data_IF_094324120426
#
_entry.id   IF_094324120426
#
_cell.length_a   1.000
_cell.length_b   1.000
_cell.length_c   1.000
_cell.angle_alpha   90.00
_cell.angle_beta   90.00
_cell.angle_gamma   90.00
#
_symmetry.space_group_name_H-M   'P 1'
#
loop_
_entity.id
_entity.type
_entity.pdbx_description
1 polymer ?
#
# COMPACT_ATOMS: atom_id res chain seq x y z
N UNK A 1 -4.29 -9.78 -4.72
CA UNK A 1 -3.71 -9.81 -2.99
C UNK A 1 -3.93 -11.33 -3.10
N UNK A 2 -3.27 -11.85 -2.35
CA UNK A 2 -3.82 -13.59 -2.35
C UNK A 2 -4.89 -13.98 -1.24
N UNK A 3 -5.24 -12.76 0.30
CA UNK A 3 -5.95 -12.64 1.06
C UNK A 3 -7.00 -11.80 0.05
N UNK A 4 -7.52 -11.61 -1.03
CA UNK A 4 -8.59 -10.85 -1.86
C UNK A 4 -9.16 -12.03 -2.57
N UNK A 5 -10.58 -12.33 -3.29
CA UNK A 5 -11.55 -13.09 -3.76
C UNK A 5 -11.12 -12.05 -5.24
N UNK A 6 -11.21 -13.09 -5.92
CA UNK A 6 -10.54 -12.77 -7.73
C UNK A 6 -11.88 -12.12 -8.19
N UNK A 7 -13.00 -12.52 -7.67
CA UNK A 7 -13.88 -11.57 -8.16
C UNK A 7 -14.27 -10.33 -7.37
N UNK A 8 -13.50 -9.11 -7.90
CA UNK A 8 -13.41 -7.65 -7.52
C UNK A 8 -13.35 -6.83 -8.28
N UNK A 9 -13.93 -5.28 -8.07
CA UNK A 9 -13.28 -4.44 -9.01
C UNK A 9 -12.71 -3.36 -8.61
N UNK A 10 -11.24 -2.74 -9.10
CA UNK A 10 -10.76 -1.68 -8.75
C UNK A 10 -10.93 -0.30 -9.18
N UNK A 11 -10.69 0.53 -8.49
CA UNK A 11 -11.41 1.78 -8.48
C UNK A 11 -10.63 2.37 -8.14
N UNK A 12 -9.77 3.63 -9.18
CA UNK A 12 -8.35 4.09 -9.18
C UNK A 12 -8.63 5.18 -9.44
N UNK A 13 -8.26 6.54 -8.65
CA UNK A 13 -8.35 7.83 -8.60
C UNK A 13 -6.89 8.19 -8.20
N UNK A 14 -6.48 8.73 -9.30
CA UNK A 14 -5.21 9.44 -9.67
C UNK A 14 -5.58 11.03 -10.00
N UNK A 15 -5.09 12.06 -8.86
CA UNK A 15 -4.97 13.45 -8.97
C UNK A 15 -3.81 13.61 -10.07
N UNK A 16 -3.80 14.77 -10.92
CA UNK A 16 -2.85 15.70 -11.64
C UNK A 16 -1.74 15.80 -10.82
N UNK A 17 -0.55 15.83 -11.27
CA UNK A 17 0.82 15.53 -10.14
C UNK A 17 1.18 17.55 -9.84
N UNK A 18 0.32 18.36 -8.98
CA UNK A 18 0.65 19.42 -8.90
C UNK A 18 1.40 19.99 -7.31
N UNK A 19 1.18 20.45 -6.44
CA UNK A 19 1.69 20.94 -5.15
C UNK A 19 1.43 19.61 -4.33
N UNK A 20 0.68 19.07 -4.46
CA UNK A 20 0.25 17.65 -4.07
C UNK A 20 -0.18 16.55 -4.95
N UNK A 21 0.30 15.30 -4.38
CA UNK A 21 -0.54 14.09 -5.35
C UNK A 21 -1.18 13.31 -4.64
N UNK A 22 -2.13 12.81 -4.92
CA UNK A 22 -3.30 11.71 -4.53
C UNK A 22 -3.15 10.95 -5.04
N UNK A 23 -2.99 9.66 -4.89
CA UNK A 23 -3.36 8.26 -5.34
C UNK A 23 -4.40 7.24 -4.39
N UNK A 24 -5.38 7.13 -4.92
CA UNK A 24 -6.16 6.20 -4.24
C UNK A 24 -6.89 5.07 -4.74
N UNK A 25 -6.75 3.78 -4.36
CA UNK A 25 -7.26 2.34 -5.00
C UNK A 25 -8.45 2.07 -3.86
N UNK A 26 -9.44 1.81 -4.60
CA UNK A 26 -10.94 1.44 -3.76
C UNK A 26 -10.85 -0.08 -4.89
N UNK A 27 -11.21 -1.02 -3.32
CA UNK A 27 -11.94 -2.64 -4.21
C UNK A 27 -13.01 -3.06 -3.74
N UNK A 28 -14.03 -2.92 -4.52
CA UNK A 28 -14.95 -3.44 -4.20
C UNK A 28 -15.85 -4.74 -4.37
N UNK A 29 -16.66 -5.00 -4.24
CA UNK A 29 -17.78 -6.48 -4.53
C UNK A 29 -19.02 -6.54 -4.33
N UNK A 30 -19.91 -7.12 -5.96
CA UNK A 30 -21.16 -6.69 -5.62
C UNK A 30 -21.78 -5.37 -4.79
N UNK A 31 -20.74 -4.15 -5.95
CA UNK A 31 -20.99 -2.58 -5.34
C UNK A 31 -20.65 -2.27 -3.97
N UNK A 32 -20.40 -3.05 -3.21
CA UNK A 32 -19.60 -2.82 -1.88
C UNK A 32 -18.49 -3.05 -1.58
N UNK A 33 -17.25 -1.40 -1.58
CA UNK A 33 -15.96 -1.36 -1.00
C UNK A 33 -15.70 -2.25 0.50
N UNK A 34 -14.78 -2.75 0.29
CA UNK A 34 -14.10 -3.77 1.37
C UNK A 34 -12.80 -3.26 1.71
N UNK A 35 -12.22 -3.02 1.03
CA UNK A 35 -10.55 -2.25 0.58
C UNK A 35 -10.35 -1.31 -0.06
N UNK A 36 -9.90 0.04 0.52
CA UNK A 36 -9.46 1.01 0.44
C UNK A 36 -8.32 1.75 1.27
N UNK A 37 -7.22 1.72 0.06
CA UNK A 37 -5.68 2.40 0.08
C UNK A 37 -5.62 4.02 -0.50
N UNK A 38 -5.03 4.66 0.43
CA UNK A 38 -4.79 6.22 -0.11
C UNK A 38 -3.42 6.47 -0.13
N UNK A 39 -2.79 7.21 -1.08
CA UNK A 39 -1.28 7.63 -0.82
C UNK A 39 -0.98 9.67 -0.78
N UNK A 40 -1.18 10.01 -0.24
CA UNK A 40 -0.76 11.02 -0.17
C UNK A 40 0.38 12.22 -0.28
N UNK A 41 1.03 12.74 -1.38
CA UNK A 41 2.21 12.94 -1.98
C UNK A 41 1.77 14.82 -1.61
N UNK A 42 3.33 15.21 -0.87
CA UNK A 42 3.54 16.42 -1.38
C UNK A 42 4.52 17.07 -1.60
N UNK A 43 4.63 17.73 -2.70
CA UNK A 43 5.96 18.44 -3.05
C UNK A 43 6.88 18.81 -2.22
N UNK A 44 7.93 18.70 -2.47
CA UNK A 44 9.36 19.08 -1.85
C UNK A 44 9.90 19.63 -2.68
N UNK A 45 10.84 21.16 -2.40
CA UNK A 45 11.64 21.24 -3.50
C UNK A 45 12.74 21.09 -3.31
N UNK A 46 13.57 20.61 -4.26
CA UNK A 46 15.06 20.04 -4.36
C UNK A 46 15.66 21.51 -4.05
N UNK A 47 16.46 21.13 -2.69
CA UNK A 47 17.16 22.00 -2.44
C UNK A 47 18.31 20.99 -1.37
N UNK A 48 19.58 21.35 -1.65
CA UNK A 48 20.60 20.48 -1.28
C UNK A 48 20.34 20.11 0.67
N UNK A 49 19.87 21.17 1.26
CA UNK A 49 19.37 21.05 2.60
C UNK A 49 18.02 19.78 2.96
N UNK A 50 17.54 19.78 1.68
CA UNK A 50 16.59 18.88 1.87
C UNK A 50 17.05 17.30 2.10
N UNK A 51 17.69 17.22 0.66
CA UNK A 51 18.59 15.76 0.16
C UNK A 51 18.73 15.23 1.53
N UNK A 52 19.89 16.25 1.96
CA UNK A 52 20.93 16.26 2.84
C UNK A 52 20.16 15.44 4.41
N UNK A 53 18.94 16.15 4.63
CA UNK A 53 18.15 15.42 5.60
C UNK A 53 17.16 14.53 5.58
N UNK A 54 17.09 14.36 3.68
CA UNK A 54 16.13 13.40 3.43
C UNK A 54 17.09 11.72 3.48
N UNK A 55 18.07 12.08 3.41
CA UNK A 55 19.06 10.75 3.39
C UNK A 55 19.73 9.90 4.57
N UNK A 56 19.48 11.51 5.90
CA UNK A 56 20.01 11.22 7.35
C UNK A 56 18.86 10.89 8.10
N UNK A 57 18.00 10.79 7.37
CA UNK A 57 16.14 10.52 8.04
C UNK A 57 16.23 9.08 7.86
N UNK A 58 16.10 8.59 6.50
CA UNK A 58 16.26 7.14 5.79
C UNK A 58 16.37 5.53 6.40
N UNK A 59 17.66 5.72 6.92
CA UNK A 59 17.64 4.22 7.44
C UNK A 59 16.78 4.17 8.41
N UNK A 60 16.40 4.81 9.68
CA UNK A 60 15.61 4.68 10.04
C UNK A 60 14.44 4.27 9.77
N UNK A 61 13.96 4.91 9.09
CA UNK A 61 12.36 4.71 8.37
C UNK A 61 12.49 3.42 7.51
N UNK A 62 13.58 2.92 6.97
CA UNK A 62 13.50 1.57 6.21
C UNK A 62 13.19 0.37 7.23
N UNK A 63 14.15 0.54 8.59
CA UNK A 63 13.28 -0.53 9.58
C UNK A 63 12.34 -0.34 9.93
N UNK A 64 12.13 0.70 10.28
CA UNK A 64 10.23 0.82 10.66
C UNK A 64 9.28 0.18 9.68
N UNK A 65 9.74 0.90 8.88
CA UNK A 65 8.65 0.23 7.59
C UNK A 65 8.99 -1.70 7.51
N UNK A 66 10.04 -2.02 7.90
CA UNK A 66 10.09 -3.96 7.88
C UNK A 66 9.42 -4.27 8.80
N UNK A 67 9.74 -3.85 10.09
CA UNK A 67 8.71 -4.21 11.09
C UNK A 67 7.48 -4.13 10.89
N UNK A 68 6.49 -3.27 10.40
CA UNK A 68 5.03 -2.76 10.32
C UNK A 68 5.02 -3.99 9.01
N UNK A 69 5.66 -4.74 8.35
CA UNK A 69 5.15 -5.31 7.48
C UNK A 69 5.29 -7.06 8.25
N UNK A 70 6.49 -6.81 9.04
CA UNK A 70 6.36 -8.28 9.72
C UNK A 70 5.63 -8.64 11.19
N UNK A 71 5.17 -7.07 11.55
CA UNK A 71 4.09 -7.52 12.69
C UNK A 71 2.96 -7.86 11.76
N UNK A 72 2.29 -7.46 10.88
CA UNK A 72 1.45 -7.48 9.96
C UNK A 72 1.33 -8.99 9.63
N UNK A 73 2.15 -9.61 9.18
CA UNK A 73 2.08 -10.87 8.60
C UNK A 73 1.84 -11.64 9.73
N UNK A 74 2.74 -11.33 11.05
CA UNK A 74 2.64 -12.17 12.38
C UNK A 74 1.31 -12.38 12.85
N UNK A 75 0.49 -10.83 12.71
CA UNK A 75 -1.07 -10.75 13.11
C UNK A 75 -2.00 -11.31 12.22
N UNK A 76 -1.42 -11.42 10.71
CA UNK A 76 -2.22 -12.48 10.00
C UNK A 76 -2.11 -13.66 10.53
N UNK A 77 -0.73 -14.43 10.78
CA UNK A 77 -0.62 -15.51 10.83
C UNK A 77 -1.62 -15.92 12.45
N UNK A 78 -1.27 -15.33 13.33
CA UNK A 78 -1.89 -15.27 14.52
C UNK A 78 -3.36 -15.32 14.16
N UNK A 79 -4.27 -14.64 13.66
CA UNK A 79 -5.32 -14.65 13.25
C UNK A 79 -5.82 -15.73 12.27
N UNK A 80 -5.05 -16.58 11.56
CA UNK A 80 -5.56 -18.01 10.83
C UNK A 80 -6.16 -17.10 9.30
N UNK A 81 -6.08 -16.41 8.66
CA UNK A 81 -6.72 -15.40 7.67
C UNK A 81 -6.40 -16.59 6.65
N UNK A 82 -8.00 -17.18 6.07
CA UNK A 82 -7.60 -18.00 4.87
C UNK A 82 -7.10 -17.23 3.61
N UNK A 83 -6.01 -18.38 3.22
CA UNK A 83 -5.54 -17.99 1.74
C UNK A 83 -6.15 -18.13 0.65
N UNK A 84 -6.65 -17.46 -0.03
CA UNK A 84 -7.20 -17.74 -1.52
C UNK A 84 -6.23 -18.22 -2.24
N UNK A 85 -6.27 -19.26 -2.46
CA UNK A 85 -5.19 -20.18 -3.41
C UNK A 85 -5.73 -19.41 -5.15
N UNK A 86 -4.83 -19.10 -5.90
CA UNK A 86 -4.86 -18.86 -7.18
C UNK A 86 -5.63 -19.98 -8.04
N UNK A 87 -6.29 -19.91 -8.82
CA UNK A 87 -6.96 -20.77 -9.50
C UNK A 87 -6.46 -21.36 -11.01
N UNK A 88 -5.00 -20.99 -11.25
CA UNK A 88 -4.04 -21.50 -12.07
C UNK A 88 -2.70 -22.10 -11.65
N UNK A 89 -2.83 -23.07 -10.94
CA UNK A 89 -1.44 -23.68 -10.26
C UNK A 89 -1.95 -25.35 -10.32
N UNK A 90 -2.74 -25.31 -11.65
CA UNK A 90 -2.74 -27.12 -12.00
C UNK A 90 -2.27 -26.97 -13.23
N UNK A 91 -1.27 -26.83 -13.99
CA UNK A 91 -0.66 -27.71 -15.04
C UNK A 91 0.81 -28.32 -14.53
#
# INVERSE_FOLDING_TARGET
SPFMPMNTQYHWQLSAPDAACRAQIQVSRLGQVFFSASFNLGAQRFSSSNIRRYCLTRPFHTLQIIGRIYWQALKLFLKQVPFYSHPNQNR
#
